data_IF_494071986214
#
_entry.id   IF_494071986214
#
_cell.length_a   1.000
_cell.length_b   1.000
_cell.length_c   1.000
_cell.angle_alpha   90.00
_cell.angle_beta   90.00
_cell.angle_gamma   90.00
#
_symmetry.space_group_name_H-M   'P 1'
#
loop_
_entity.id
_entity.type
_entity.pdbx_description
1 polymer ?
#
# COMPACT_ATOMS: atom_id res chain seq x y z
N UNK A 1 24.68 -4.36 15.19
CA UNK A 1 23.40 -4.41 14.49
C UNK A 1 22.71 -2.70 14.14
N UNK A 2 22.45 -3.03 13.48
CA UNK A 2 21.75 -1.74 12.73
C UNK A 2 20.58 -1.92 13.12
N UNK A 3 19.76 -0.52 13.40
CA UNK A 3 18.73 -0.09 13.73
C UNK A 3 17.68 -0.23 12.70
N UNK A 4 16.74 -0.83 12.62
CA UNK A 4 15.91 -0.52 11.31
C UNK A 4 15.07 0.43 11.30
N UNK A 5 15.58 1.75 10.57
CA UNK A 5 14.70 2.54 10.30
C UNK A 5 13.12 2.33 10.19
N UNK A 6 12.48 2.48 11.01
CA UNK A 6 10.94 2.34 11.12
C UNK A 6 10.24 2.63 9.70
N UNK A 7 9.22 1.88 9.07
CA UNK A 7 8.41 1.52 7.88
C UNK A 7 6.90 1.75 8.45
N UNK A 8 6.61 2.58 7.49
CA UNK A 8 4.76 3.20 7.67
C UNK A 8 4.72 2.61 6.52
N UNK A 9 3.27 2.00 6.01
CA UNK A 9 2.12 1.40 4.96
C UNK A 9 0.91 2.47 5.16
N UNK A 10 0.74 3.15 3.78
CA UNK A 10 -0.46 3.72 3.96
C UNK A 10 -1.10 3.14 2.78
N UNK A 11 -2.55 2.99 2.97
CA UNK A 11 -3.57 2.44 2.00
C UNK A 11 -4.64 3.45 2.12
N UNK A 12 -4.67 3.70 0.57
CA UNK A 12 -6.00 4.16 0.14
C UNK A 12 -7.22 3.54 -0.67
N UNK A 13 -8.03 3.17 -0.86
CA UNK A 13 -9.33 2.37 -1.20
C UNK A 13 -10.14 2.73 -1.62
N UNK A 14 -9.88 3.37 -2.82
CA UNK A 14 -10.99 4.32 -3.32
C UNK A 14 -11.81 3.34 -4.63
N UNK A 15 -13.22 3.67 -4.84
CA UNK A 15 -14.31 3.24 -5.77
C UNK A 15 -13.35 2.56 -7.43
N UNK A 16 -12.33 3.12 -7.82
CA UNK A 16 -11.96 2.59 -8.95
C UNK A 16 -10.47 2.03 -8.94
N UNK A 17 -9.70 2.22 -8.01
CA UNK A 17 -8.29 2.13 -7.49
C UNK A 17 -8.36 2.12 -6.04
N UNK A 18 -6.91 1.36 -5.80
CA UNK A 18 -6.09 1.06 -4.19
C UNK A 18 -5.07 1.83 -4.45
N UNK A 19 -4.72 2.38 -3.23
CA UNK A 19 -3.47 3.04 -3.52
C UNK A 19 -2.78 2.47 -2.57
N UNK A 20 -1.08 2.04 -2.64
CA UNK A 20 -0.46 1.47 -1.76
C UNK A 20 1.02 2.40 -1.47
N UNK A 21 1.19 3.02 -0.63
CA UNK A 21 2.59 3.51 -0.06
C UNK A 21 3.42 3.38 0.75
N UNK A 22 4.28 3.62 0.52
CA UNK A 22 5.75 2.50 1.74
C UNK A 22 6.24 3.62 1.62
N UNK A 23 6.70 4.04 3.08
CA UNK A 23 7.83 5.28 3.69
C UNK A 23 8.77 4.11 4.80
N UNK A 24 9.81 4.89 4.81
CA UNK A 24 10.89 5.25 5.92
C UNK A 24 10.72 6.35 6.60
N UNK A 25 10.47 6.16 8.07
CA UNK A 25 10.12 7.42 8.75
C UNK A 25 11.62 7.72 9.55
N UNK A 26 12.60 8.46 8.64
CA UNK A 26 13.74 8.83 9.10
C UNK A 26 13.90 9.64 10.64
N UNK A 27 12.74 11.01 10.83
CA UNK A 27 12.24 11.79 11.76
C UNK A 27 10.59 11.98 11.99
N UNK A 28 10.09 13.11 13.03
CA UNK A 28 8.65 12.88 12.28
C UNK A 28 8.28 13.24 11.43
N UNK A 29 9.06 14.59 10.81
CA UNK A 29 8.63 14.93 9.70
C UNK A 29 9.97 14.77 8.33
N UNK A 30 10.15 13.68 8.13
CA UNK A 30 11.10 13.21 7.69
C UNK A 30 10.77 12.22 7.18
N UNK A 31 9.57 12.19 6.15
CA UNK A 31 10.01 10.45 5.45
C UNK A 31 10.03 10.63 4.31
N UNK A 32 10.56 9.13 3.94
CA UNK A 32 10.81 9.33 2.52
C UNK A 32 10.22 8.11 1.58
N UNK A 33 9.80 8.30 0.79
CA UNK A 33 9.01 7.54 -0.25
C UNK A 33 9.59 6.42 -0.53
N UNK A 34 9.64 5.21 -0.39
CA UNK A 34 10.65 3.92 -0.93
C UNK A 34 9.63 2.92 -1.79
N UNK A 35 8.21 3.17 -2.00
CA UNK A 35 7.49 2.35 -2.74
C UNK A 35 6.45 3.15 -2.76
N UNK A 36 5.55 2.99 -4.47
CA UNK A 36 4.30 3.21 -4.10
C UNK A 36 4.03 2.60 -5.31
N UNK A 37 2.19 2.18 -5.24
CA UNK A 37 1.68 1.55 -6.75
C UNK A 37 0.38 2.02 -5.84
N UNK A 38 -0.28 1.34 -7.21
CA UNK A 38 -1.94 1.49 -7.56
C UNK A 38 -2.29 0.57 -8.47
N UNK A 39 -3.77 -0.12 -7.91
CA UNK A 39 -4.57 -1.28 -8.51
C UNK A 39 -5.72 -0.76 -8.29
N UNK A 40 -6.32 -1.39 -9.70
CA UNK A 40 -7.37 -1.35 -10.50
C UNK A 40 -8.26 -1.97 -9.05
N UNK A 41 -9.62 -1.43 -8.19
CA UNK A 41 -10.43 -1.66 -7.35
C UNK A 41 -11.98 -1.80 -8.22
N UNK A 42 -12.17 -3.33 -8.73
CA UNK A 42 -13.40 -3.75 -9.44
C UNK A 42 -14.30 -4.11 -8.07
N UNK A 43 -13.82 -4.57 -6.70
CA UNK A 43 -15.11 -4.24 -5.91
C UNK A 43 -15.76 -3.69 -5.15
N UNK A 44 -16.12 -2.21 -5.57
CA UNK A 44 -16.55 -1.64 -5.02
C UNK A 44 -17.79 -0.72 -6.11
N UNK A 45 -18.42 0.14 -5.64
CA UNK A 45 -19.49 0.75 -6.28
C UNK A 45 -19.98 2.11 -5.39
N UNK A 46 -20.08 2.91 -5.96
CA UNK A 46 -20.38 3.85 -5.07
C UNK A 46 -19.73 4.49 -3.92
N UNK A 47 -18.92 4.02 -3.46
CA UNK A 47 -17.83 3.92 -2.21
C UNK A 47 -18.36 2.25 -1.36
N UNK A 48 -19.32 1.69 -2.05
CA UNK A 48 -19.43 0.35 -0.89
C UNK A 48 -19.02 -1.14 -1.46
N UNK A 49 -18.32 -1.43 -1.14
CA UNK A 49 -18.06 -3.00 -1.30
C UNK A 49 -19.24 -3.72 -1.87
N UNK A 50 -18.48 -4.08 -2.83
CA UNK A 50 -19.99 -5.30 -3.83
C UNK A 50 -19.13 -6.70 -3.94
N UNK A 51 -17.58 -6.22 -3.95
CA UNK A 51 -17.22 -7.49 -4.06
C UNK A 51 -15.75 -7.52 -2.58
N UNK A 52 -15.98 -8.75 -2.05
CA UNK A 52 -14.62 -8.30 -1.00
C UNK A 52 -13.59 -8.90 -1.62
N UNK A 53 -14.02 -10.25 -2.35
CA UNK A 53 -12.87 -10.42 -3.09
C UNK A 53 -11.88 -10.22 -4.18
N UNK A 54 -12.62 -8.96 -4.92
CA UNK A 54 -12.24 -8.36 -5.63
C UNK A 54 -10.87 -7.17 -4.98
N UNK A 55 -11.71 -6.76 -4.33
CA UNK A 55 -11.24 -5.74 -3.13
C UNK A 55 -9.47 -6.20 -2.76
N UNK A 56 -9.80 -7.20 -2.14
CA UNK A 56 -8.72 -8.21 -1.13
C UNK A 56 -7.52 -7.97 -2.34
N UNK A 57 -8.22 -8.64 -3.40
CA UNK A 57 -7.31 -8.90 -4.90
C UNK A 57 -6.51 -7.57 -5.58
N UNK A 58 -7.36 -6.49 -5.31
CA UNK A 58 -6.65 -5.49 -5.78
C UNK A 58 -5.20 -4.74 -5.05
N UNK A 59 -5.81 -4.83 -3.00
CA UNK A 59 -4.84 -4.61 -2.10
C UNK A 59 -3.79 -5.10 -2.44
N UNK A 60 -3.92 -6.88 -2.53
CA UNK A 60 -2.78 -7.36 -2.58
C UNK A 60 -1.63 -7.32 -3.91
N UNK A 61 -2.37 -7.06 -4.52
CA UNK A 61 -1.49 -6.04 -6.10
C UNK A 61 -1.06 -5.07 -6.36
N UNK A 62 -1.72 -4.57 -5.66
CA UNK A 62 -1.28 -2.99 -4.99
C UNK A 62 -0.19 -2.70 -3.85
N UNK A 63 0.39 -3.91 -2.85
CA UNK A 63 1.08 -3.95 -1.83
C UNK A 63 2.14 -4.88 -2.62
N UNK A 64 2.06 -6.23 -3.52
CA UNK A 64 2.74 -6.50 -4.01
C UNK A 64 3.83 -5.52 -4.88
N UNK A 65 3.77 -4.66 -5.82
CA UNK A 65 3.69 -3.87 -6.56
C UNK A 65 4.89 -2.77 -5.71
N UNK A 66 4.25 -2.35 -4.63
CA UNK A 66 4.89 -1.25 -4.10
C UNK A 66 6.08 -1.75 -3.03
N UNK A 67 5.79 -3.10 -2.70
CA UNK A 67 7.17 -4.15 -2.31
C UNK A 67 8.23 -4.23 -3.15
N UNK A 68 7.38 -4.37 -4.01
CA UNK A 68 8.71 -4.88 -5.77
C UNK A 68 9.55 -3.77 -5.91
N UNK A 69 8.84 -2.04 -5.43
CA UNK A 69 9.88 -1.00 -5.87
C UNK A 69 10.52 -0.80 -4.63
N UNK A 70 9.95 -0.89 -3.61
CA UNK A 70 10.85 -0.62 -2.63
C UNK A 70 11.99 -1.79 -1.97
N UNK A 71 11.85 -3.00 -2.66
CA UNK A 71 12.87 -4.23 -2.61
C UNK A 71 12.59 -4.59 -0.85
N UNK A 72 11.42 -4.47 -0.35
CA UNK A 72 11.10 -4.88 1.10
C UNK A 72 9.91 -5.60 1.31
N UNK A 73 9.57 -6.54 1.79
CA UNK A 73 8.66 -6.90 2.53
C UNK A 73 7.49 -6.40 3.97
N UNK A 74 6.56 -5.95 3.39
CA UNK A 74 5.68 -5.39 4.25
C UNK A 74 5.21 -6.49 5.32
N UNK A 75 5.23 -6.29 6.59
CA UNK A 75 5.13 -7.51 7.49
C UNK A 75 3.90 -6.98 8.33
N UNK A 76 2.46 -7.95 9.23
CA UNK A 76 1.72 -7.30 9.24
C UNK A 76 0.84 -7.78 10.30
#
# INVERSE_FOLDING_TARGET
MNEAVPSVVAIDIGTHKVSVLIGKVHAPDNIQVIGMATARNRGMNKGKIVSLDKVITAIKNAVQEAEDMAECRIHS
#
